data_IF_402860592847
#
_entry.id   IF_402860592847
#
_cell.length_a   1.000
_cell.length_b   1.000
_cell.length_c   1.000
_cell.angle_alpha   90.00
_cell.angle_beta   90.00
_cell.angle_gamma   90.00
#
_symmetry.space_group_name_H-M   'P 1'
#
loop_
_entity.id
_entity.type
_entity.pdbx_description
1 polymer ?
#
# COMPACT_ATOMS: atom_id res chain seq x y z
N UNK A 1 -20.73 5.03 9.66
CA UNK A 1 -21.11 3.78 9.58
C UNK A 1 -22.11 4.01 9.03
N UNK A 2 -22.74 4.88 8.95
CA UNK A 2 -24.05 5.00 7.94
C UNK A 2 -23.73 5.34 6.90
N UNK A 3 -22.86 6.47 6.33
CA UNK A 3 -22.14 6.37 4.96
C UNK A 3 -21.90 5.19 4.15
N UNK A 4 -21.00 4.42 4.75
CA UNK A 4 -20.40 2.86 4.28
C UNK A 4 -21.77 2.06 4.13
N UNK A 5 -23.01 2.47 5.07
CA UNK A 5 -23.89 1.24 4.61
C UNK A 5 -24.61 1.85 3.95
N UNK A 6 -25.19 3.18 3.72
CA UNK A 6 -25.77 3.98 2.15
C UNK A 6 -24.94 3.38 0.93
N UNK A 7 -23.52 3.34 0.77
CA UNK A 7 -22.78 3.24 -0.01
C UNK A 7 -22.43 1.48 -0.33
N UNK A 8 -22.77 0.75 0.44
CA UNK A 8 -23.07 -0.97 0.22
C UNK A 8 -24.31 -0.50 -0.61
N UNK A 9 -25.24 0.01 -0.40
CA UNK A 9 -26.68 -0.30 -1.42
C UNK A 9 -26.67 0.37 -2.64
N UNK A 10 -26.03 0.87 -3.00
CA UNK A 10 -25.41 1.73 -4.55
C UNK A 10 -24.71 0.46 -4.80
N UNK A 11 -24.01 -0.58 -4.13
CA UNK A 11 -22.96 -1.57 -5.29
C UNK A 11 -24.47 -2.62 -6.14
N UNK A 12 -24.40 -2.67 -7.34
CA UNK A 12 -25.41 -3.38 -8.06
C UNK A 12 -25.55 -4.82 -7.68
N UNK A 13 -26.30 -5.24 -7.82
CA UNK A 13 -26.78 -6.37 -7.32
C UNK A 13 -27.05 -7.63 -8.57
N UNK A 14 -25.94 -7.93 -8.78
CA UNK A 14 -25.97 -9.26 -10.15
C UNK A 14 -26.85 -10.17 -10.72
N UNK A 15 -27.33 -10.64 -9.37
CA UNK A 15 -28.30 -11.66 -9.18
C UNK A 15 -29.83 -11.37 -9.36
N UNK A 16 -30.35 -12.55 -10.17
CA UNK A 16 -31.53 -12.87 -10.52
C UNK A 16 -32.99 -12.47 -8.90
N UNK A 17 -33.43 -11.39 -9.09
CA UNK A 17 -34.14 -10.69 -8.27
C UNK A 17 -34.97 -11.66 -7.26
N UNK A 18 -35.46 -12.57 -8.85
CA UNK A 18 -36.63 -13.74 -8.19
C UNK A 18 -36.25 -14.65 -7.14
N UNK A 19 -34.83 -14.98 -7.00
CA UNK A 19 -33.71 -15.91 -6.69
C UNK A 19 -32.97 -14.84 -5.12
N UNK A 20 -33.16 -13.73 -4.77
CA UNK A 20 -32.42 -13.13 -4.43
C UNK A 20 -33.15 -13.12 -2.70
N UNK A 21 -32.57 -14.42 -1.66
CA UNK A 21 -32.92 -14.79 -0.51
C UNK A 21 -32.48 -13.79 0.75
N UNK A 22 -30.90 -12.91 0.36
CA UNK A 22 -30.90 -12.57 1.22
C UNK A 22 -29.84 -10.96 0.47
N UNK A 23 -30.19 -9.70 0.73
CA UNK A 23 -29.72 -8.52 0.46
C UNK A 23 -27.82 -8.56 0.11
N UNK A 24 -28.01 -8.30 -0.97
CA UNK A 24 -26.18 -7.78 -1.13
C UNK A 24 -25.79 -7.02 0.23
N UNK A 25 -26.19 -6.26 0.41
CA UNK A 25 -25.15 -5.43 1.65
C UNK A 25 -25.76 -6.88 2.99
N UNK A 26 -26.51 -7.08 3.29
CA UNK A 26 -26.37 -8.13 4.23
C UNK A 26 -25.15 -8.72 4.68
N UNK A 27 -24.93 -9.43 3.13
CA UNK A 27 -23.92 -10.43 2.68
C UNK A 27 -22.52 -9.84 2.98
N UNK A 28 -22.63 -7.89 2.64
CA UNK A 28 -20.96 -7.51 2.56
C UNK A 28 -20.87 -6.89 3.61
N UNK A 29 -21.83 -7.06 5.02
CA UNK A 29 -21.69 -6.54 6.37
C UNK A 29 -21.24 -7.47 7.24
N UNK A 30 -21.54 -8.69 6.86
CA UNK A 30 -21.22 -9.75 7.50
C UNK A 30 -19.80 -10.15 7.34
N UNK A 31 -19.39 -10.13 6.16
CA UNK A 31 -17.85 -10.42 5.85
C UNK A 31 -17.21 -9.23 6.38
N UNK A 32 -17.62 -8.18 6.10
CA UNK A 32 -16.88 -6.85 6.82
C UNK A 32 -16.40 -7.01 8.19
N UNK A 33 -17.75 -7.29 9.05
CA UNK A 33 -17.57 -7.33 10.13
C UNK A 33 -16.42 -8.83 10.90
N UNK A 34 -16.65 -9.90 10.15
CA UNK A 34 -15.89 -11.23 10.44
C UNK A 34 -14.52 -11.05 10.10
N UNK A 35 -14.43 -10.11 8.88
CA UNK A 35 -12.99 -10.65 8.67
C UNK A 35 -12.22 -9.13 9.41
N UNK A 36 -12.96 -7.92 10.14
CA UNK A 36 -12.46 -7.28 11.09
C UNK A 36 -12.44 -7.92 12.09
N UNK A 37 -13.26 -9.05 13.14
CA UNK A 37 -12.56 -10.00 13.62
C UNK A 37 -11.42 -11.07 13.45
N UNK A 38 -11.19 -10.87 12.60
CA UNK A 38 -9.54 -11.71 11.94
C UNK A 38 -10.77 -12.96 11.73
N UNK A 39 -11.90 -13.68 11.19
CA UNK A 39 -12.22 -14.55 10.68
C UNK A 39 -11.73 -15.03 9.22
N UNK A 40 -11.46 -15.47 8.63
CA UNK A 40 -10.91 -16.04 6.97
C UNK A 40 -11.14 -17.02 6.75
N UNK A 41 -12.16 -17.81 7.41
CA UNK A 41 -13.09 -18.91 6.85
C UNK A 41 -14.63 -18.86 6.39
N UNK A 42 -15.22 -19.78 5.53
CA UNK A 42 -16.39 -18.92 5.32
C UNK A 42 -17.61 -19.38 6.07
N UNK A 43 -17.44 -20.92 6.28
CA UNK A 43 -17.85 -21.45 7.00
C UNK A 43 -17.75 -20.97 8.63
N UNK A 44 -16.30 -20.24 9.66
CA UNK A 44 -16.12 -19.38 10.58
C UNK A 44 -17.24 -18.31 10.24
N UNK A 45 -17.34 -17.59 9.23
CA UNK A 45 -17.98 -16.45 8.97
C UNK A 45 -18.98 -16.55 9.30
N UNK A 46 -20.06 -17.58 9.10
CA UNK A 46 -21.47 -18.34 9.10
C UNK A 46 -21.70 -18.35 10.45
N UNK A 47 -21.01 -18.77 11.51
CA UNK A 47 -20.91 -19.35 12.76
C UNK A 47 -20.89 -17.77 13.13
N UNK A 48 -19.50 -16.74 12.83
CA UNK A 48 -20.05 -15.53 13.49
C UNK A 48 -21.04 -15.23 13.52
N UNK A 49 -21.62 -14.77 12.59
CA UNK A 49 -22.78 -13.99 11.79
C UNK A 49 -24.14 -14.89 12.94
N UNK A 50 -23.94 -15.98 13.08
CA UNK A 50 -25.21 -16.75 13.76
C UNK A 50 -24.95 -16.10 15.57
N UNK A 51 -23.19 -16.08 16.34
CA UNK A 51 -23.61 -16.03 17.78
C UNK A 51 -23.59 -14.03 17.46
N UNK A 52 -22.93 -13.23 16.47
CA UNK A 52 -23.33 -12.11 16.81
C UNK A 52 -24.34 -11.30 15.73
N UNK A 53 -25.62 -11.85 15.64
CA UNK A 53 -27.02 -11.95 14.73
C UNK A 53 -27.36 -10.75 15.69
N UNK A 54 -27.79 -10.53 16.84
CA UNK A 54 -28.13 -9.43 17.65
C UNK A 54 -27.36 -7.90 17.24
N UNK A 55 -26.38 -8.29 17.37
CA UNK A 55 -25.45 -6.94 16.71
C UNK A 55 -25.65 -6.53 15.56
N UNK A 56 -25.33 -7.37 14.75
CA UNK A 56 -25.47 -7.24 13.19
C UNK A 56 -26.39 -6.42 12.78
N UNK A 57 -27.94 -6.94 13.73
CA UNK A 57 -29.46 -6.38 13.07
C UNK A 57 -29.19 -4.85 13.68
N UNK A 58 -28.24 -4.37 14.43
CA UNK A 58 -28.30 -2.81 14.60
C UNK A 58 -27.69 -2.42 13.37
N UNK A 59 -27.32 -3.03 12.08
CA UNK A 59 -26.75 -2.03 10.89
C UNK A 59 -27.48 -2.79 9.82
N UNK A 60 -27.88 -4.27 9.56
CA UNK A 60 -28.67 -5.18 8.64
C UNK A 60 -30.39 -5.40 9.14
N UNK A 61 -30.68 -5.71 7.92
CA UNK A 61 -32.37 -6.35 8.30
C UNK A 61 -32.56 -7.52 9.11
N UNK A 62 -31.61 -8.25 7.54
CA UNK A 62 -31.32 -10.09 8.01
C UNK A 62 -33.04 -10.80 7.77
N UNK A 63 -33.45 -10.01 7.03
CA UNK A 63 -35.16 -10.45 7.52
C UNK A 63 -34.95 -11.97 7.05
N UNK A 64 -34.39 -12.57 6.28
CA UNK A 64 -34.39 -14.03 5.89
C UNK A 64 -33.09 -14.92 7.10
N UNK A 65 -32.69 -14.43 7.95
CA UNK A 65 -31.71 -14.66 9.27
C UNK A 65 -30.17 -14.71 8.35
N UNK A 66 -29.35 -15.86 8.63
CA UNK A 66 -28.30 -15.92 8.80
C UNK A 66 -28.08 -16.33 7.02
N UNK A 67 -27.17 -15.83 5.89
CA UNK A 67 -26.85 -16.97 4.96
C UNK A 67 -26.24 -17.70 5.21
N UNK A 68 -26.57 -18.85 4.42
CA UNK A 68 -24.76 -20.04 4.56
C UNK A 68 -23.50 -19.97 4.09
N UNK A 69 -22.22 -20.00 4.88
CA UNK A 69 -21.09 -19.85 3.74
C UNK A 69 -21.12 -19.96 2.93
N UNK A 70 -21.62 -21.43 2.15
CA UNK A 70 -21.75 -21.22 0.47
C UNK A 70 -22.58 -20.31 -0.50
N UNK A 71 -23.19 -19.38 0.59
CA UNK A 71 -24.05 -17.97 0.19
C UNK A 71 -23.14 -17.27 0.05
N UNK A 72 -22.50 -16.96 1.31
CA UNK A 72 -21.33 -16.29 1.36
C UNK A 72 -20.22 -15.99 0.47
N UNK A 73 -19.95 -17.08 0.33
CA UNK A 73 -18.77 -17.45 -0.67
C UNK A 73 -19.40 -16.99 -2.33
N UNK A 74 -19.79 -17.48 -2.41
CA UNK A 74 -20.62 -17.57 -3.71
C UNK A 74 -20.91 -15.98 -4.20
N UNK A 75 -21.74 -15.76 -3.46
CA UNK A 75 -22.45 -14.01 -3.50
C UNK A 75 -20.90 -13.21 -3.48
N UNK A 76 -20.09 -13.07 -2.65
CA UNK A 76 -18.80 -12.30 -2.76
C UNK A 76 -17.98 -12.86 -4.06
N UNK A 77 -18.06 -13.92 -4.17
CA UNK A 77 -17.04 -13.86 -5.21
C UNK A 77 -17.66 -13.44 -6.88
N UNK A 78 -18.89 -12.94 -6.46
CA UNK A 78 -19.86 -12.13 -7.90
C UNK A 78 -19.18 -10.87 -7.92
N UNK A 79 -18.90 -10.23 -6.70
CA UNK A 79 -18.16 -8.80 -6.70
C UNK A 79 -16.64 -8.92 -7.21
N UNK A 80 -17.16 -7.40 -7.95
CA UNK A 80 -15.90 -7.57 -8.89
C UNK A 80 -14.56 -7.00 -8.13
N UNK A 81 -13.27 -7.16 -8.29
CA UNK A 81 -12.32 -6.53 -7.29
C UNK A 81 -12.18 -4.98 -7.37
N UNK A 82 -12.55 -3.85 -8.49
CA UNK A 82 -12.80 -2.81 -8.20
C UNK A 82 -13.86 -2.75 -7.92
N UNK A 83 -15.08 -2.59 -7.53
CA UNK A 83 -15.55 -2.32 -6.88
C UNK A 83 -15.54 -2.84 -5.54
N UNK A 84 -15.02 -3.93 -4.66
CA UNK A 84 -14.72 -3.98 -3.41
C UNK A 84 -13.09 -2.64 -3.07
N UNK A 85 -12.53 -2.40 -4.05
CA UNK A 85 -11.17 -1.36 -3.81
C UNK A 85 -12.20 0.27 -3.66
N UNK A 86 -13.35 0.68 -4.71
CA UNK A 86 -14.22 1.44 -4.40
C UNK A 86 -14.34 1.45 -2.66
N UNK A 87 -15.28 0.39 -2.26
CA UNK A 87 -15.30 0.45 -1.11
C UNK A 87 -15.01 0.60 0.06
N UNK A 88 -13.99 0.27 -0.17
CA UNK A 88 -12.13 0.13 0.60
C UNK A 88 -11.83 2.00 0.93
N UNK A 89 -11.76 2.23 -0.47
CA UNK A 89 -11.47 3.54 -0.77
C UNK A 89 -12.34 4.43 -0.38
N UNK A 90 -13.72 4.45 -0.43
CA UNK A 90 -14.47 5.22 0.75
C UNK A 90 -14.43 5.03 2.03
N UNK A 91 -14.14 3.88 2.80
CA UNK A 91 -13.86 3.56 3.78
C UNK A 91 -12.55 4.52 4.43
N UNK A 92 -11.95 4.25 3.90
CA UNK A 92 -10.43 5.26 4.46
C UNK A 92 -10.72 7.16 4.13
N UNK A 93 -11.34 7.45 3.26
CA UNK A 93 -11.70 8.66 3.19
C UNK A 93 -12.79 8.82 4.30
N UNK A 94 -13.52 8.10 4.93
CA UNK A 94 -14.66 8.48 5.92
C UNK A 94 -13.73 8.23 7.46
N UNK A 95 -12.57 7.35 7.46
CA UNK A 95 -11.54 7.22 8.74
C UNK A 95 -10.79 8.64 8.80
N UNK A 96 -10.45 8.59 7.54
CA UNK A 96 -8.99 9.87 7.58
C UNK A 96 -9.92 11.41 7.41
N UNK A 97 -11.39 11.28 7.66
CA UNK A 97 -11.98 12.75 7.63
C UNK A 97 -11.91 13.38 8.92
N UNK A 98 -11.72 12.54 10.41
CA UNK A 98 -11.13 13.26 11.56
C UNK A 98 -9.83 13.80 12.18
N UNK A 99 -8.95 13.42 11.31
CA UNK A 99 -7.76 13.61 11.53
C UNK A 99 -7.43 15.56 11.24
N UNK A 100 -7.05 16.48 11.96
CA UNK A 100 -6.31 17.48 11.84
C UNK A 100 -5.35 17.43 11.33
N UNK A 101 -4.49 18.75 11.06
CA UNK A 101 -3.66 19.51 10.40
C UNK A 101 -2.87 17.69 10.71
N UNK A 102 -2.88 17.37 9.06
CA UNK A 102 -1.91 16.15 9.06
C UNK A 102 -0.56 15.77 9.04
N UNK A 103 -0.54 14.86 10.14
CA UNK A 103 1.33 14.58 10.50
C UNK A 103 1.52 13.67 9.05
N UNK A 104 2.58 14.48 7.90
CA UNK A 104 3.19 13.95 7.06
C UNK A 104 3.39 12.18 7.19
N UNK A 105 2.51 11.79 6.69
CA UNK A 105 2.55 10.22 6.14
C UNK A 105 3.51 9.65 5.73
N UNK A 106 3.56 8.24 6.02
CA UNK A 106 4.90 7.74 4.83
C UNK A 106 3.85 6.15 4.24
N UNK A 107 3.73 6.67 2.72
CA UNK A 107 3.35 5.71 2.50
C UNK A 107 4.02 4.83 1.26
N UNK A 108 4.54 3.32 2.03
CA UNK A 108 5.62 2.52 1.15
C UNK A 108 4.40 1.46 0.09
N UNK A 109 5.27 1.61 -1.55
CA UNK A 109 4.89 0.76 -2.17
C UNK A 109 5.57 -0.04 -2.36
N UNK A 110 5.28 -1.19 -2.43
CA UNK A 110 6.07 -2.34 -2.43
C UNK A 110 5.34 -3.52 -3.22
N UNK A 111 6.00 -4.51 -3.87
CA UNK A 111 5.39 -5.68 -4.83
C UNK A 111 6.14 -6.83 -4.18
N UNK A 112 4.91 -7.57 -3.86
CA UNK A 112 4.65 -9.51 -3.27
C UNK A 112 4.24 -9.79 -4.44
N UNK A 113 5.18 -11.58 -4.77
CA UNK A 113 4.69 -12.49 -5.16
C UNK A 113 3.97 -13.41 -4.51
N UNK A 114 2.41 -13.54 -4.73
CA UNK A 114 1.66 -14.22 -4.27
C UNK A 114 1.93 -16.00 -4.05
N UNK A 115 3.19 -16.34 -3.56
CA UNK A 115 3.13 -17.77 -3.54
C UNK A 115 2.13 -18.90 -3.56
N UNK A 116 1.71 -18.40 -2.43
CA UNK A 116 0.44 -19.70 -1.87
C UNK A 116 -0.72 -19.69 -3.13
N UNK A 117 -0.71 -19.25 -4.10
CA UNK A 117 -1.49 -18.70 -4.84
C UNK A 117 -1.08 -19.77 -6.57
N UNK A 118 0.12 -20.68 -6.48
CA UNK A 118 0.33 -21.22 -7.47
C UNK A 118 -0.22 -22.71 -7.62
N UNK A 119 -1.31 -22.50 -8.90
CA UNK A 119 -2.17 -23.48 -9.22
C UNK A 119 -1.02 -23.96 -10.05
N UNK A 120 -0.95 -25.68 -10.48
CA UNK A 120 0.00 -26.03 -11.05
C UNK A 120 0.22 -25.69 -12.86
N UNK A 121 -0.91 -24.80 -13.25
CA UNK A 121 -0.29 -24.27 -14.63
C UNK A 121 -0.36 -22.80 -14.53
N UNK A 122 -0.50 -21.93 -13.68
CA UNK A 122 -0.55 -20.35 -13.54
C UNK A 122 0.66 -19.78 -12.78
N UNK A 123 1.28 -18.94 -13.54
CA UNK A 123 2.17 -18.23 -12.70
C UNK A 123 1.43 -17.76 -11.56
N UNK A 124 2.19 -17.46 -10.00
CA UNK A 124 2.01 -16.76 -9.10
C UNK A 124 1.34 -15.58 -9.28
N UNK A 125 0.40 -14.98 -9.20
CA UNK A 125 -0.08 -13.29 -9.16
C UNK A 125 1.02 -12.73 -8.48
N UNK A 126 1.76 -11.67 -8.78
CA UNK A 126 2.10 -10.57 -8.35
C UNK A 126 1.53 -8.99 -8.21
N UNK A 127 1.67 -8.79 -6.60
CA UNK A 127 0.91 -7.53 -6.36
C UNK A 127 1.53 -6.53 -5.75
N UNK A 128 1.16 -5.51 -6.48
CA UNK A 128 1.69 -4.30 -6.10
C UNK A 128 0.61 -3.52 -5.02
N UNK A 129 1.61 -3.01 -3.59
CA UNK A 129 0.38 -2.73 -2.62
C UNK A 129 1.37 -1.24 -2.43
N UNK A 130 0.02 -0.18 -1.59
CA UNK A 130 0.51 1.16 -1.49
C UNK A 130 0.06 0.81 0.15
N UNK A 131 1.02 0.85 1.43
CA UNK A 131 0.55 0.23 2.87
C UNK A 131 1.25 2.13 3.14
N UNK A 132 0.22 2.48 4.14
CA UNK A 132 0.54 3.76 4.98
C UNK A 132 0.46 3.30 6.19
N UNK A 133 1.89 3.39 6.85
CA UNK A 133 2.82 2.84 7.61
C UNK A 133 2.19 3.48 9.18
N UNK A 134 1.67 4.31 9.21
CA UNK A 134 1.32 5.25 10.33
C UNK A 134 -0.03 5.05 10.92
N UNK A 135 -0.87 4.58 9.63
CA UNK A 135 -2.16 3.56 9.90
C UNK A 135 -2.16 2.56 10.10
N UNK A 136 -1.30 1.67 9.67
CA UNK A 136 -1.14 0.50 9.59
C UNK A 136 -2.11 -0.11 8.77
N UNK A 137 -2.86 0.61 7.75
CA UNK A 137 -3.53 -0.75 6.48
C UNK A 137 -3.02 -0.08 5.33
N UNK A 138 -3.30 -1.32 4.18
CA UNK A 138 -3.09 -0.73 2.99
C UNK A 138 -3.99 0.30 1.95
N UNK A 139 -3.19 0.86 1.51
CA UNK A 139 -4.29 2.30 0.77
C UNK A 139 -5.19 1.83 -0.78
N UNK A 140 -4.43 0.82 -0.93
CA UNK A 140 -4.64 -0.17 -2.86
C UNK A 140 -3.71 -0.76 -2.92
N UNK A 141 -4.05 -1.97 -3.51
CA UNK A 141 -3.39 -2.58 -4.52
C UNK A 141 -3.78 -2.96 -6.13
N UNK A 142 -2.98 -3.60 -6.88
CA UNK A 142 -2.93 -3.98 -8.06
C UNK A 142 -2.31 -5.04 -8.52
N UNK A 143 -2.99 -6.19 -8.99
CA UNK A 143 -2.12 -7.14 -9.28
C UNK A 143 -1.75 -7.19 -10.70
N UNK A 144 -0.53 -7.48 -11.15
CA UNK A 144 0.48 -7.74 -12.28
C UNK A 144 0.77 -9.35 -12.75
N UNK A 145 0.82 -8.97 -14.19
CA UNK A 145 1.23 -10.94 -14.59
C UNK A 145 2.17 -11.28 -14.15
N UNK A 146 3.48 -10.44 -14.26
CA UNK A 146 4.80 -10.18 -13.89
C UNK A 146 5.65 -9.34 -13.32
N UNK A 147 6.73 -9.51 -12.77
CA UNK A 147 7.00 -8.27 -12.01
C UNK A 147 7.89 -7.51 -12.30
N UNK A 148 7.89 -7.52 -13.80
CA UNK A 148 8.28 -6.20 -14.38
C UNK A 148 7.33 -5.40 -15.16
N UNK A 149 6.55 -5.87 -14.96
CA UNK A 149 5.34 -5.05 -14.83
C UNK A 149 5.08 -3.51 -13.69
N UNK A 150 5.53 -3.98 -12.54
CA UNK A 150 5.71 -3.05 -11.67
C UNK A 150 5.67 -1.69 -11.57
N UNK A 151 6.72 -1.51 -12.81
CA UNK A 151 7.01 -0.21 -13.46
C UNK A 151 5.37 0.61 -13.55
N UNK A 152 4.82 -0.12 -14.44
CA UNK A 152 3.42 0.50 -15.37
C UNK A 152 2.57 0.71 -14.15
N UNK A 153 2.62 -0.55 -13.24
CA UNK A 153 1.46 -0.58 -12.29
C UNK A 153 1.26 0.26 -10.83
N UNK A 154 2.67 0.93 -11.05
CA UNK A 154 2.77 1.86 -9.61
C UNK A 154 2.38 3.18 -10.22
N UNK A 155 2.42 3.80 -11.42
CA UNK A 155 1.58 4.84 -11.89
C UNK A 155 0.01 4.92 -11.70
N UNK A 156 -0.35 3.76 -11.90
CA UNK A 156 -2.20 3.56 -12.18
C UNK A 156 -2.49 3.13 -10.51
N UNK A 157 -1.38 2.85 -9.45
CA UNK A 157 -2.29 2.63 -8.18
C UNK A 157 -1.80 3.83 -7.80
N UNK A 158 -0.94 4.88 -7.86
CA UNK A 158 -0.81 6.18 -7.32
C UNK A 158 -2.40 6.87 -8.02
N UNK A 159 -2.87 6.75 -8.97
CA UNK A 159 -3.86 7.46 -9.38
C UNK A 159 -5.51 7.51 -8.07
N UNK A 160 -5.14 5.84 -8.08
CA UNK A 160 -6.59 5.39 -7.31
C UNK A 160 -6.42 6.06 -5.66
N UNK A 161 -5.40 6.16 -5.14
CA UNK A 161 -4.83 6.71 -3.85
C UNK A 161 -4.68 8.21 -3.13
N UNK A 162 -4.70 8.64 -2.17
CA UNK A 162 -4.82 9.75 -1.85
C UNK A 162 -3.27 10.26 -1.62
N UNK A 163 -2.40 10.83 -1.91
CA UNK A 163 -1.36 10.68 -1.71
C UNK A 163 -0.70 12.17 -1.36
N UNK A 164 -1.33 13.19 -1.44
CA UNK A 164 -1.24 15.18 -1.16
C UNK A 164 -0.36 15.01 -0.23
N UNK A 165 0.68 15.49 0.15
CA UNK A 165 0.94 16.16 1.20
C UNK A 165 1.96 15.42 2.02
N UNK A 166 1.42 14.18 1.44
CA UNK A 166 2.32 12.78 1.90
C UNK A 166 3.81 12.47 1.35
N UNK A 167 4.46 11.54 2.10
CA UNK A 167 5.82 11.20 1.82
C UNK A 167 5.47 9.45 0.94
N UNK A 168 6.21 9.43 -0.56
CA UNK A 168 5.95 8.28 -0.93
C UNK A 168 7.32 6.93 -0.98
N UNK A 169 7.10 6.25 -0.14
CA UNK A 169 8.91 5.57 -0.51
C UNK A 169 8.49 4.08 -1.84
N UNK A 170 9.41 3.92 -2.30
CA UNK A 170 9.18 2.73 -3.29
C UNK A 170 11.12 2.47 -3.36
N UNK A 171 10.88 1.08 -3.79
CA UNK A 171 12.28 0.19 -4.01
C UNK A 171 12.73 1.02 -5.02
N UNK A 172 13.88 0.03 -5.48
CA UNK A 172 14.70 0.29 -6.41
C UNK A 172 14.30 0.14 -7.88
N UNK A 173 13.41 -0.68 -7.97
CA UNK A 173 12.62 -1.01 -9.23
C UNK A 173 11.87 0.02 -9.80
N UNK A 174 11.02 1.06 -9.01
CA UNK A 174 9.89 2.44 -8.98
C UNK A 174 11.40 3.35 -9.00
N UNK A 175 12.40 3.17 -9.27
CA UNK A 175 12.72 4.74 -9.17
C UNK A 175 13.11 4.72 -10.69
N UNK A 176 12.21 5.93 -11.08
CA UNK A 176 12.29 5.71 -12.45
C UNK A 176 11.69 7.20 -12.50
N UNK A 177 12.38 8.76 -13.51
CA UNK A 177 11.58 9.48 -13.63
C UNK A 177 10.28 9.65 -14.02
N UNK A 178 9.32 9.19 -14.95
CA UNK A 178 7.93 9.16 -14.34
C UNK A 178 7.25 8.95 -13.07
N UNK A 179 7.82 7.90 -12.82
CA UNK A 179 7.34 7.77 -11.43
C UNK A 179 7.41 8.60 -10.45
N UNK A 180 8.25 9.55 -10.57
CA UNK A 180 8.55 10.82 -9.65
C UNK A 180 8.43 11.91 -9.95
N UNK A 181 8.20 12.12 -11.13
CA UNK A 181 7.18 13.45 -11.88
C UNK A 181 5.96 13.29 -11.16
N UNK A 182 5.03 11.64 -11.58
CA UNK A 182 3.92 11.49 -11.31
C UNK A 182 3.86 11.49 -9.46
N UNK A 183 4.63 11.22 -8.64
CA UNK A 183 4.29 11.79 -7.33
C UNK A 183 4.23 13.20 -7.44
N UNK A 184 5.10 13.66 -8.07
CA UNK A 184 5.65 15.69 -7.63
C UNK A 184 3.92 16.32 -8.16
N UNK A 185 3.61 15.88 -9.10
CA UNK A 185 2.09 16.17 -9.37
C UNK A 185 0.85 15.74 -8.99
N UNK A 186 1.31 14.76 -7.81
CA UNK A 186 -0.14 14.36 -7.29
C UNK A 186 0.09 15.61 -5.49
N UNK A 187 1.58 16.80 -5.52
CA UNK A 187 1.77 17.68 -4.77
C UNK A 187 1.71 16.44 -3.48
N UNK A 188 3.11 15.24 -3.85
CA UNK A 188 3.58 14.24 -2.41
C UNK A 188 4.89 14.50 -2.76
N UNK A 189 5.96 13.87 -1.79
CA UNK A 189 7.81 13.77 -1.55
C UNK A 189 7.80 12.37 -2.16
N UNK A 190 8.99 12.20 -2.18
CA UNK A 190 9.15 10.82 -2.15
C UNK A 190 10.51 10.59 -1.87
N UNK A 191 10.94 9.30 -1.44
CA UNK A 191 12.19 8.47 -1.16
C UNK A 191 12.26 7.29 -1.70
N UNK A 192 13.04 7.64 -3.40
CA UNK A 192 13.44 6.92 -3.79
C UNK A 192 14.72 5.64 -3.51
N UNK A 193 14.39 4.10 -3.53
CA UNK A 193 16.02 3.66 -3.07
C UNK A 193 16.57 3.51 -4.14
N UNK A 194 17.88 3.67 -4.26
CA UNK A 194 18.87 3.48 -5.40
C UNK A 194 19.94 1.89 -5.49
N UNK A 195 19.67 1.71 -6.08
CA UNK A 195 20.37 0.17 -6.50
C UNK A 195 21.24 -0.21 -7.92
N UNK A 196 22.26 -1.12 -7.88
CA UNK A 196 23.08 -1.12 -9.28
C UNK A 196 22.12 -1.44 -11.00
N UNK A 197 20.87 -1.61 -10.16
CA UNK A 197 19.87 -1.17 -11.83
C UNK A 197 19.86 0.05 -11.76
N UNK A 198 20.24 1.04 -11.70
CA UNK A 198 20.95 2.22 -12.14
C UNK A 198 22.29 2.82 -11.78
N UNK A 199 22.92 1.62 -12.79
CA UNK A 199 24.40 1.83 -12.53
C UNK A 199 25.24 3.02 -12.60
N UNK A 200 25.33 3.54 -13.33
CA UNK A 200 25.91 4.82 -13.61
C UNK A 200 25.67 5.95 -12.20
N UNK A 201 24.23 5.55 -11.92
CA UNK A 201 23.93 7.04 -10.84
C UNK A 201 24.67 6.47 -9.49
N UNK A 202 24.31 4.91 -9.16
CA UNK A 202 24.53 4.07 -7.96
C UNK A 202 26.51 4.11 -8.00
N UNK A 203 27.02 4.36 -8.76
CA UNK A 203 28.16 4.21 -8.66
C UNK A 203 29.16 5.86 -8.68
N UNK A 204 28.01 6.51 -9.49
CA UNK A 204 28.67 8.05 -8.38
C UNK A 204 28.02 8.79 -7.35
N UNK A 205 26.84 8.09 -6.48
CA UNK A 205 26.47 8.19 -5.56
C UNK A 205 27.84 7.26 -4.04
N UNK A 206 27.93 6.29 -4.95
CA UNK A 206 28.79 5.83 -4.40
C UNK A 206 30.24 5.88 -3.96
N UNK A 207 30.55 6.42 -4.45
CA UNK A 207 31.78 7.48 -5.24
C UNK A 207 32.32 8.45 -4.04
N UNK A 208 30.69 9.58 -4.38
CA UNK A 208 30.57 10.58 -3.46
C UNK A 208 30.80 10.22 -1.76
N UNK A 209 29.66 9.12 -1.52
CA UNK A 209 29.61 8.67 0.17
C UNK A 209 30.82 7.72 0.17
N UNK A 210 31.66 7.51 -0.40
CA UNK A 210 33.58 6.65 -0.50
C UNK A 210 34.38 7.77 0.25
N UNK A 211 33.95 9.02 -0.12
CA UNK A 211 35.08 9.54 0.09
C UNK A 211 34.94 10.48 1.66
N UNK A 212 36.37 10.46 2.37
CA UNK A 212 36.41 10.43 3.40
C UNK A 212 36.33 11.69 3.91
N UNK A 213 36.54 13.14 2.73
CA UNK A 213 36.80 14.53 3.32
C UNK A 213 35.18 14.63 3.26
N UNK A 214 34.37 14.04 2.08
CA UNK A 214 32.56 14.34 2.14
C UNK A 214 31.98 13.91 2.95
N UNK A 215 32.76 12.38 3.85
CA UNK A 215 32.12 12.25 5.13
C UNK A 215 32.07 12.93 6.42
N UNK A 216 33.33 13.31 6.51
CA UNK A 216 33.96 14.64 7.46
C UNK A 216 32.68 16.13 7.19
N UNK A 217 32.66 15.93 6.24
CA UNK A 217 32.33 17.35 5.72
C UNK A 217 30.38 17.49 6.41
N UNK A 218 29.64 16.06 5.77
CA UNK A 218 28.63 15.79 6.83
C UNK A 218 28.88 15.69 8.33
N UNK A 219 29.70 14.83 8.31
CA UNK A 219 29.50 14.82 9.93
C UNK A 219 29.28 16.27 11.05
N UNK A 220 30.22 16.93 10.31
CA UNK A 220 30.48 18.16 10.65
C UNK A 220 28.65 19.35 10.93
N UNK A 221 28.11 18.74 9.81
CA UNK A 221 26.76 19.44 9.40
C UNK A 221 26.04 18.44 10.21
N UNK A 222 25.94 17.97 10.58
CA UNK A 222 24.97 16.73 11.23
C UNK A 222 24.38 15.96 10.93
N UNK A 223 24.84 15.73 9.49
CA UNK A 223 24.28 14.42 8.76
C UNK A 223 24.63 13.48 8.81
N UNK A 224 24.91 12.91 10.25
CA UNK A 224 25.83 11.35 10.46
C UNK A 224 25.11 10.95 11.48
N UNK A 225 24.47 10.07 11.27
CA UNK A 225 23.77 8.74 12.30
C UNK A 225 24.63 7.45 12.73
N UNK A 226 25.01 7.35 13.74
CA UNK A 226 25.35 5.48 14.08
C UNK A 226 23.98 4.78 15.04
N UNK A 227 24.16 3.96 14.27
CA UNK A 227 23.03 2.97 15.28
C UNK A 227 24.21 1.75 15.54
N UNK A 228 23.71 0.51 17.10
CA UNK A 228 24.24 -0.45 17.26
C UNK A 228 23.15 -1.33 17.79
N UNK A 229 22.88 -2.38 17.09
CA UNK A 229 21.81 -2.77 17.37
C UNK A 229 22.48 -4.58 17.69
N UNK A 230 21.96 -5.24 18.63
CA UNK A 230 21.82 -6.46 18.56
C UNK A 230 20.89 -7.27 18.28
N UNK A 231 20.94 -8.24 16.94
CA UNK A 231 19.71 -9.00 16.64
C UNK A 231 20.63 -10.47 15.86
N UNK A 232 19.49 -11.40 16.47
CA UNK A 232 19.73 -12.89 15.89
C UNK A 232 21.49 -12.84 16.16
N UNK A 233 21.85 -12.83 17.30
CA UNK A 233 23.02 -12.88 17.79
C UNK A 233 24.15 -12.33 17.73
N UNK A 234 23.99 -11.46 16.71
CA UNK A 234 25.37 -10.49 16.01
C UNK A 234 24.85 -8.86 16.59
N UNK A 235 26.07 -8.27 16.14
CA UNK A 235 25.94 -6.91 16.98
C UNK A 235 25.79 -6.10 15.13
N UNK A 236 25.06 -5.55 14.82
CA UNK A 236 24.92 -5.02 13.68
C UNK A 236 25.01 -3.31 13.94
N UNK A 237 26.13 -2.68 13.28
CA UNK A 237 26.56 -1.81 13.23
C UNK A 237 25.59 -0.77 11.58
N UNK A 238 25.28 0.19 12.06
CA UNK A 238 24.90 0.75 10.73
C UNK A 238 24.97 2.12 10.97
N UNK A 239 25.66 3.04 9.53
CA UNK A 239 25.73 4.42 9.17
C UNK A 239 25.28 5.38 8.79
N UNK A 240 24.71 6.19 8.72
CA UNK A 240 24.10 6.81 8.03
C UNK A 240 24.40 8.40 7.83
N UNK A 241 24.46 8.48 6.67
CA UNK A 241 25.14 9.53 5.89
C UNK A 241 23.95 10.34 5.60
N UNK A 242 23.72 11.89 5.33
CA UNK A 242 22.76 12.15 5.04
C UNK A 242 23.17 13.99 3.98
N UNK A 243 23.02 14.31 3.13
CA UNK A 243 23.29 15.51 2.65
C UNK A 243 21.96 15.97 1.71
N UNK A 244 22.47 17.68 1.70
CA UNK A 244 21.49 18.49 0.57
C UNK A 244 22.47 19.09 -0.40
N UNK A 245 23.35 18.56 -0.42
CA UNK A 245 24.78 19.18 -1.33
C UNK A 245 24.82 18.04 -2.45
N UNK A 246 23.62 18.17 -3.41
CA UNK A 246 23.51 17.25 -4.61
C UNK A 246 24.14 18.38 -5.77
N UNK A 247 24.38 19.33 -5.82
CA UNK A 247 25.01 19.98 -7.13
C UNK A 247 25.43 19.27 -8.01
N UNK A 248 26.56 18.78 -7.53
CA UNK A 248 27.50 17.56 -8.62
C UNK A 248 26.50 16.73 -9.36
N UNK A 249 25.41 16.41 -8.99
CA UNK A 249 24.19 15.42 -9.60
C UNK A 249 23.34 16.04 -10.68
N UNK A 250 22.70 17.76 -10.27
CA UNK A 250 22.46 17.90 -11.34
C UNK A 250 23.19 18.65 -12.84
N UNK A 251 24.84 18.53 -12.82
CA UNK A 251 25.44 18.81 -14.15
C UNK A 251 25.42 17.13 -14.91
N UNK A 252 25.00 16.37 -14.55
CA UNK A 252 25.24 14.92 -15.70
C UNK A 252 23.11 15.02 -15.77
N UNK A 253 23.16 15.42 -17.74
CA UNK A 253 22.21 15.10 -18.08
C UNK A 253 20.89 13.98 -17.82
N UNK A 254 21.72 12.95 -16.93
CA UNK A 254 20.84 11.61 -16.78
C UNK A 254 20.28 11.50 -15.44
N UNK A 255 20.63 12.41 -14.63
CA UNK A 255 20.20 12.57 -13.20
C UNK A 255 18.78 13.26 -13.44
N UNK A 256 18.19 12.70 -12.38
CA UNK A 256 16.54 12.90 -12.10
C UNK A 256 16.50 14.42 -11.82
N UNK A 257 16.14 15.08 -12.96
CA UNK A 257 15.56 16.69 -12.57
C UNK A 257 14.65 16.83 -11.62
N UNK A 258 15.24 17.20 -10.36
CA UNK A 258 14.13 17.05 -9.26
C UNK A 258 14.38 18.46 -8.54
N UNK A 259 14.39 19.13 -8.34
CA UNK A 259 15.15 20.36 -6.98
C UNK A 259 14.35 19.72 -5.86
N UNK A 260 13.96 18.69 -5.06
CA UNK A 260 13.69 17.99 -4.34
C UNK A 260 14.52 17.55 -3.00
N UNK A 261 14.71 17.37 -2.06
CA UNK A 261 15.84 17.23 -1.06
C UNK A 261 15.83 15.43 -1.26
N UNK A 262 17.02 15.09 -1.45
CA UNK A 262 16.97 13.53 -1.51
C UNK A 262 17.77 13.28 -0.39
N UNK A 263 17.06 12.27 0.29
CA UNK A 263 17.21 11.73 1.10
C UNK A 263 18.07 10.25 1.04
N UNK A 264 19.62 9.85 1.18
CA UNK A 264 20.23 9.05 0.29
C UNK A 264 20.46 7.73 1.76
N UNK A 265 19.58 6.95 1.90
CA UNK A 265 19.87 6.28 3.17
C UNK A 265 20.59 4.97 2.50
N UNK A 266 22.13 4.57 3.25
CA UNK A 266 22.76 3.81 2.81
C UNK A 266 22.55 2.66 4.50
N UNK A 267 22.29 1.11 3.61
CA UNK A 267 22.47 -0.18 4.94
C UNK A 267 23.63 -0.63 4.36
N UNK A 268 24.99 -0.56 4.68
CA UNK A 268 26.54 -1.72 4.70
C UNK A 268 26.03 -2.51 5.38
#
# INVERSE_FOLDING_TARGET
MEELLEWMELIEDVRQEKKVRHKLKDIIVIVLFATLANVNDWVEMEYFAHYHQEYLRKYIELKNGIPSHDTLCRVMGMITSETLQELYSKWQELVNRGEGEAIKKIICIDGKTMRSNKRKEEKPAHIVTAWCREDGFGLGQKAVREKSNEITAIPELLDRIQVKGQVVTIDAIGTQTAIAEKIRSKRADYVLALKRNQTTLHEDVKLFFGDEDEKRIIQAEGGYKRTIEKAHGQIEIREYYQTEKIGWLSQKKECLQTKSQAKIERNL
#
